data_IF_261271963848
#
_entry.id   IF_261271963848
#
_cell.length_a   1.000
_cell.length_b   1.000
_cell.length_c   1.000
_cell.angle_alpha   90.00
_cell.angle_beta   90.00
_cell.angle_gamma   90.00
#
_symmetry.space_group_name_H-M   'P 1'
#
loop_
_entity.id
_entity.type
_entity.pdbx_description
1 polymer ?
#
# COMPACT_ATOMS: atom_id res chain seq x y z
N UNK A 1 17.24 24.92 26.53
CA UNK A 1 16.81 25.55 25.47
C UNK A 1 16.91 24.96 23.86
N UNK A 2 18.25 24.19 23.55
CA UNK A 2 18.81 23.79 22.10
C UNK A 2 17.82 22.55 21.90
N UNK A 3 17.71 21.92 22.76
CA UNK A 3 17.13 20.37 22.82
C UNK A 3 15.42 20.20 22.09
N UNK A 4 14.61 21.16 22.82
CA UNK A 4 13.32 21.56 22.15
C UNK A 4 13.32 21.27 20.93
N UNK A 5 14.37 22.54 19.83
CA UNK A 5 13.88 22.85 18.81
C UNK A 5 14.40 21.96 17.66
N UNK A 6 14.55 20.30 18.10
CA UNK A 6 15.55 19.04 17.57
C UNK A 6 13.88 18.60 17.11
N UNK A 7 12.95 18.61 18.27
CA UNK A 7 12.05 17.82 18.48
C UNK A 7 10.79 18.00 17.46
N UNK A 8 11.18 19.13 17.55
CA UNK A 8 9.97 19.96 16.76
C UNK A 8 9.92 19.80 14.75
N UNK A 9 11.08 19.15 14.19
CA UNK A 9 10.87 19.47 13.04
C UNK A 9 11.14 17.94 12.49
N UNK A 10 10.45 16.48 13.32
CA UNK A 10 10.74 15.66 13.25
C UNK A 10 8.98 15.33 12.62
N UNK A 11 8.16 15.97 12.64
CA UNK A 11 7.06 15.29 12.92
C UNK A 11 6.08 16.07 11.52
N UNK A 12 6.88 16.78 10.37
CA UNK A 12 6.59 17.68 9.45
C UNK A 12 6.85 16.53 8.03
N UNK A 13 7.50 15.26 8.35
CA UNK A 13 7.50 14.27 7.28
C UNK A 13 6.47 13.17 6.93
N UNK A 14 5.44 14.07 7.43
CA UNK A 14 4.27 13.17 6.80
C UNK A 14 4.02 13.42 4.85
N UNK A 15 4.86 12.69 4.37
CA UNK A 15 5.10 13.08 2.86
C UNK A 15 3.52 12.53 1.90
N UNK A 16 3.09 13.41 1.29
CA UNK A 16 1.95 13.24 0.46
C UNK A 16 1.54 12.77 0.12
N UNK A 17 2.28 11.17 0.10
CA UNK A 17 1.63 10.01 0.47
C UNK A 17 0.70 9.44 1.84
N UNK A 18 1.40 9.81 2.68
CA UNK A 18 1.22 9.23 3.79
C UNK A 18 -0.58 10.04 4.17
N UNK A 19 -0.10 11.24 3.82
CA UNK A 19 -1.99 11.63 4.38
C UNK A 19 -3.02 11.49 3.50
N UNK A 20 -2.40 11.00 1.84
CA UNK A 20 -3.39 10.55 1.11
C UNK A 20 -4.21 9.38 1.28
N UNK A 21 -3.24 8.04 1.78
CA UNK A 21 -3.28 7.00 2.33
C UNK A 21 -4.20 7.15 3.86
N UNK A 22 -3.84 7.71 4.50
CA UNK A 22 -4.40 7.80 5.79
C UNK A 22 -6.18 8.21 5.46
N UNK A 23 -6.16 9.50 4.53
CA UNK A 23 -7.43 9.84 4.21
C UNK A 23 -8.33 8.24 3.73
N UNK A 24 -7.90 7.43 2.97
CA UNK A 24 -8.81 6.87 2.08
C UNK A 24 -8.81 5.55 3.46
N UNK A 25 -7.94 5.42 4.41
CA UNK A 25 -8.33 4.36 5.31
C UNK A 25 -9.72 4.61 6.31
N UNK A 26 -9.87 6.09 5.96
CA UNK A 26 -11.11 6.22 6.77
C UNK A 26 -12.69 5.95 5.92
N UNK A 27 -12.44 5.39 4.58
CA UNK A 27 -13.36 5.25 3.53
C UNK A 27 -13.53 3.38 3.77
N UNK A 28 -14.16 2.83 2.90
CA UNK A 28 -14.33 1.49 2.81
C UNK A 28 -13.13 0.93 1.45
N UNK A 29 -12.35 0.03 1.80
CA UNK A 29 -11.35 -0.75 0.75
C UNK A 29 -12.24 -0.92 -0.40
N UNK A 30 -11.68 -0.16 -1.71
CA UNK A 30 -11.97 -0.59 -3.08
C UNK A 30 -12.42 -1.96 -3.19
N UNK A 31 -11.21 -2.94 -2.69
CA UNK A 31 -11.81 -4.05 -2.65
C UNK A 31 -11.19 -5.16 -1.43
N UNK A 32 -11.58 -6.23 -0.37
CA UNK A 32 -10.72 -6.76 0.07
C UNK A 32 -10.50 -7.97 -0.67
N UNK A 33 -9.37 -9.11 -0.21
CA UNK A 33 -8.90 -10.29 -0.67
C UNK A 33 -8.37 -10.99 0.45
N UNK A 34 -8.48 -11.95 0.63
CA UNK A 34 -7.61 -13.37 1.25
C UNK A 34 -6.93 -13.93 0.46
N UNK A 35 -5.84 -14.18 1.54
CA UNK A 35 -4.58 -15.60 1.05
C UNK A 35 -4.40 -16.15 2.38
N UNK A 36 -4.02 -17.40 2.14
CA UNK A 36 -3.62 -18.48 2.79
C UNK A 36 -1.86 -18.32 2.89
N UNK A 37 -1.07 -17.57 2.31
CA UNK A 37 -0.17 -17.16 2.19
C UNK A 37 0.51 -16.32 2.96
N UNK A 38 1.81 -16.20 3.98
CA UNK A 38 2.41 -15.50 4.41
C UNK A 38 1.86 -13.97 4.43
N UNK A 39 1.60 -13.34 5.45
CA UNK A 39 1.44 -11.78 5.17
C UNK A 39 2.54 -10.70 4.24
N UNK A 40 4.18 -11.01 4.94
CA UNK A 40 5.31 -10.89 3.93
C UNK A 40 4.98 -10.96 2.52
N UNK A 41 5.21 -12.38 2.54
CA UNK A 41 5.14 -13.15 1.21
C UNK A 41 5.07 -12.31 -0.54
N UNK A 42 2.85 -11.96 0.72
CA UNK A 42 1.77 -12.01 -0.43
C UNK A 42 2.27 -10.37 -0.48
N UNK A 43 3.21 -9.17 0.18
CA UNK A 43 3.25 -8.35 -0.02
C UNK A 43 4.58 -8.05 -0.81
N UNK A 44 5.85 -8.90 -0.17
CA UNK A 44 6.62 -8.80 -1.28
C UNK A 44 6.27 -8.87 -2.96
N UNK A 45 5.28 -10.00 -2.66
CA UNK A 45 4.84 -10.30 -4.24
C UNK A 45 4.05 -9.38 -5.09
N UNK A 46 3.43 -8.29 -4.33
CA UNK A 46 2.27 -7.49 -4.78
C UNK A 46 3.38 -6.40 -5.17
N UNK A 47 4.75 -6.01 -4.26
CA UNK A 47 5.22 -5.21 -4.67
C UNK A 47 6.40 -5.44 -5.98
N UNK A 48 6.45 -6.69 -5.96
CA UNK A 48 7.28 -6.89 -7.28
C UNK A 48 5.93 -6.80 -9.18
N UNK A 49 5.03 -7.55 -8.51
CA UNK A 49 4.29 -7.48 -10.03
C UNK A 49 3.51 -5.99 -9.91
N UNK A 50 3.57 -5.10 -9.32
CA UNK A 50 3.12 -3.70 -9.38
C UNK A 50 4.81 -2.99 -9.88
N UNK A 51 5.58 -3.09 -9.60
CA UNK A 51 7.05 -2.99 -10.46
C UNK A 51 7.09 -3.14 -12.13
N UNK A 52 6.30 -4.22 -12.11
CA UNK A 52 6.61 -4.48 -13.73
C UNK A 52 6.06 -3.72 -14.73
N UNK A 53 7.08 -3.50 -15.27
CA UNK A 53 7.61 -2.05 -16.85
C UNK A 53 6.53 -2.98 -17.70
N UNK A 54 6.80 -4.34 -18.18
CA UNK A 54 6.05 -4.76 -19.37
C UNK A 54 4.23 -4.76 -19.10
N UNK A 55 4.02 -4.78 -18.14
CA UNK A 55 2.30 -3.99 -17.48
C UNK A 55 1.89 -2.98 -16.81
N UNK A 56 2.80 -1.74 -16.41
CA UNK A 56 2.87 -1.17 -16.21
C UNK A 56 3.60 0.30 -16.83
N UNK A 57 4.64 0.12 -17.36
CA UNK A 57 5.41 1.09 -18.43
C UNK A 57 6.00 1.95 -17.18
N UNK A 58 5.43 3.43 -17.70
CA UNK A 58 5.93 4.31 -16.46
C UNK A 58 5.42 4.36 -15.55
N UNK A 59 3.96 3.76 -15.35
CA UNK A 59 3.18 3.72 -14.03
C UNK A 59 3.84 2.60 -13.30
N UNK A 60 4.89 1.94 -13.72
CA UNK A 60 5.36 0.80 -12.71
C UNK A 60 6.74 1.84 -11.58
N UNK A 61 5.61 1.11 -10.14
CA UNK A 61 6.53 1.60 -9.26
C UNK A 61 5.75 1.04 -8.18
N UNK A 62 6.39 0.55 -7.09
CA UNK A 62 6.09 0.21 -5.66
C UNK A 62 6.72 0.37 -4.77
N UNK A 63 6.55 0.76 -3.56
CA UNK A 63 7.10 0.67 -2.26
C UNK A 63 6.31 -0.13 -1.44
N UNK A 64 7.09 -0.93 -0.72
CA UNK A 64 6.85 -1.79 0.57
C UNK A 64 7.55 -0.86 2.06
N UNK A 65 6.52 -0.68 3.06
CA UNK A 65 6.66 0.04 4.15
C UNK A 65 6.02 -0.77 5.50
N UNK A 66 6.31 -0.90 6.69
CA UNK A 66 5.53 -1.40 7.76
C UNK A 66 3.78 -0.49 7.59
N UNK A 67 2.96 -1.57 7.96
CA UNK A 67 1.68 -1.09 7.95
C UNK A 67 1.17 -0.04 9.25
N UNK A 68 0.77 0.97 9.29
CA UNK A 68 0.32 2.24 10.46
C UNK A 68 -0.47 1.07 11.60
N UNK A 69 -0.94 -0.09 11.01
CA UNK A 69 -1.75 -1.02 12.32
C UNK A 69 -1.03 -2.03 12.42
N UNK A 70 0.23 -2.38 11.61
CA UNK A 70 0.79 -3.38 11.80
C UNK A 70 0.90 -4.10 10.49
N UNK A 71 1.47 -5.01 10.56
CA UNK A 71 1.13 -5.61 8.81
C UNK A 71 2.23 -4.95 8.20
N UNK A 72 1.82 -4.74 6.71
CA UNK A 72 2.86 -4.39 5.46
C UNK A 72 2.00 -3.66 4.36
N UNK A 73 2.93 -2.34 4.21
CA UNK A 73 1.72 -1.42 2.99
C UNK A 73 2.51 -1.22 1.87
N UNK A 74 1.94 -1.80 0.56
CA UNK A 74 2.64 -1.50 -0.55
C UNK A 74 1.84 -0.73 -1.18
N UNK A 75 2.43 0.62 -1.42
CA UNK A 75 1.76 1.43 -2.39
C UNK A 75 2.54 1.92 -3.57
N UNK A 76 1.96 2.57 -4.58
CA UNK A 76 2.56 3.44 -5.44
C UNK A 76 3.21 5.29 -5.01
N UNK A 77 3.84 6.01 -6.42
CA UNK A 77 3.98 6.95 -5.83
C UNK A 77 2.96 7.85 -5.95
N UNK A 78 2.72 8.84 -5.44
CA UNK A 78 1.75 9.30 -4.58
C UNK A 78 0.55 8.73 -4.19
N UNK A 79 0.61 8.08 -3.67
CA UNK A 79 -0.33 6.78 -2.92
C UNK A 79 -1.82 6.68 -3.94
N UNK A 80 -1.36 6.82 -5.39
CA UNK A 80 -2.27 6.60 -6.36
C UNK A 80 -3.28 5.11 -6.35
N UNK A 81 -2.94 4.24 -6.30
CA UNK A 81 -2.94 3.11 -5.31
C UNK A 81 -2.51 2.23 -4.25
N UNK A 82 -2.84 1.70 -3.29
CA UNK A 82 -1.83 1.02 -2.01
C UNK A 82 -3.07 0.00 -1.85
N UNK A 83 -2.14 -1.02 -1.05
CA UNK A 83 -2.82 -2.10 -0.22
C UNK A 83 -1.80 -2.42 1.24
N UNK A 84 -2.95 -2.23 2.11
CA UNK A 84 -2.79 -2.75 3.29
C UNK A 84 -2.78 -4.02 3.27
N UNK A 85 -1.58 -4.83 3.99
CA UNK A 85 -2.11 -6.01 4.13
C UNK A 85 -1.33 -6.66 5.79
N UNK A 86 -2.59 -7.20 6.24
CA UNK A 86 -2.30 -7.75 7.19
C UNK A 86 -2.58 -9.69 7.77
N UNK A 87 -2.10 -9.78 8.75
CA UNK A 87 -2.65 -11.22 8.94
C UNK A 87 -3.76 -11.42 10.65
N UNK A 88 -4.66 -11.79 10.54
CA UNK A 88 -5.79 -11.78 11.24
C UNK A 88 -6.12 -13.61 11.41
N UNK A 89 -6.69 -13.87 12.31
CA UNK A 89 -6.97 -15.22 12.82
C UNK A 89 -7.22 -16.46 11.51
N UNK A 90 -7.77 -15.77 10.34
CA UNK A 90 -8.28 -16.39 9.18
C UNK A 90 -7.59 -16.69 7.88
N UNK A 91 -6.15 -15.72 8.23
CA UNK A 91 -4.98 -15.65 7.37
C UNK A 91 -4.61 -14.17 7.05
N UNK A 92 -3.97 -14.12 5.68
CA UNK A 92 -3.80 -13.09 5.39
C UNK A 92 -5.17 -11.82 4.37
N UNK A 93 -5.06 -11.15 4.74
CA UNK A 93 -5.92 -10.21 4.39
C UNK A 93 -5.44 -8.95 3.57
N UNK A 94 -5.98 -8.28 2.80
CA UNK A 94 -5.48 -7.28 2.01
C UNK A 94 -6.56 -6.11 1.29
N UNK A 95 -6.40 -5.36 1.99
CA UNK A 95 -7.25 -3.98 1.76
C UNK A 95 -6.86 -3.05 0.72
N UNK A 96 -7.34 -3.81 -0.65
CA UNK A 96 -7.06 -2.47 -1.51
C UNK A 96 -7.81 -0.87 -1.73
N UNK A 97 -7.08 -0.03 -2.08
CA UNK A 97 -7.35 1.11 -2.06
C UNK A 97 -6.59 1.69 -3.32
N UNK A 98 -7.88 2.73 -3.57
CA UNK A 98 -6.95 3.18 -5.46
C UNK A 98 -7.81 4.55 -5.59
N UNK A 99 -7.52 6.27 -5.96
CA UNK A 99 -7.90 7.18 -5.77
C UNK A 99 -8.89 7.16 -7.06
N UNK A 100 -8.70 6.43 -8.10
CA UNK A 100 -8.87 6.68 -9.29
C UNK A 100 -9.97 4.94 -9.43
N UNK A 101 -10.71 5.09 -10.09
CA UNK A 101 -11.45 3.76 -10.72
C UNK A 101 -11.09 3.59 -12.08
N UNK A 102 -9.98 3.66 -12.25
CA UNK A 102 -9.58 3.99 -13.45
C UNK A 102 -9.07 2.63 -14.00
N UNK A 103 -8.02 2.15 -15.18
CA UNK A 103 -7.56 0.65 -15.85
C UNK A 103 -6.05 0.51 -15.26
N UNK A 104 -5.95 1.68 -15.09
CA UNK A 104 -4.66 1.07 -14.16
C UNK A 104 -4.67 0.65 -12.25
N UNK A 105 -5.54 1.47 -11.95
CA UNK A 105 -6.23 0.58 -10.99
C UNK A 105 -6.79 -0.79 -10.79
N UNK A 106 -7.69 -0.66 -11.91
CA UNK A 106 -8.50 -2.69 -12.34
C UNK A 106 -7.01 -3.46 -12.24
N UNK A 107 -5.96 -2.94 -13.12
CA UNK A 107 -4.87 -3.84 -13.43
C UNK A 107 -3.87 -4.01 -12.47
N UNK A 108 -3.78 -3.40 -11.73
CA UNK A 108 -3.07 -3.34 -9.95
C UNK A 108 -3.61 -4.11 -9.35
N UNK A 109 -5.35 -3.79 -9.29
CA UNK A 109 -6.11 -5.17 -8.75
C UNK A 109 -6.00 -6.58 -9.31
N UNK A 110 -5.95 -6.64 -10.74
CA UNK A 110 -5.33 -7.72 -11.24
C UNK A 110 -4.16 -8.64 -11.14
N UNK A 111 -3.00 -7.79 -10.78
CA UNK A 111 -1.98 -7.92 -10.47
C UNK A 111 -1.44 -8.38 -8.83
N UNK A 112 -2.13 -8.04 -8.00
CA UNK A 112 -2.20 -8.29 -6.60
C UNK A 112 -2.96 -9.59 -6.54
N UNK A 113 -4.12 -9.27 -7.33
CA UNK A 113 -4.99 -11.07 -6.99
C UNK A 113 -3.97 -12.39 -7.62
N UNK A 114 -2.98 -12.27 -8.36
CA UNK A 114 -2.00 -13.17 -8.88
C UNK A 114 -1.36 -13.68 -7.87
N UNK A 115 -1.01 -12.98 -6.29
CA UNK A 115 -0.18 -13.39 -5.59
C UNK A 115 -0.48 -13.59 -4.75
N UNK A 116 -1.92 -14.05 -4.17
CA UNK A 116 -3.11 -14.92 -3.19
C UNK A 116 -2.77 -16.23 -2.99
#
# INVERSE_FOLDING_TARGET
MRILMVALAATVLAGCAGSVMDNARTQTPNKVLTSNKPEKIVAQCVQFAWQDEAVFGVDAGAYLQPGKKGGSTVYTRSAESFVDVSTDASGTVLNYFAQKDDFVAKRRLAALATCL
#
